data_IF_007840307762
#
_entry.id   IF_007840307762
#
_cell.length_a   1.000
_cell.length_b   1.000
_cell.length_c   1.000
_cell.angle_alpha   90.00
_cell.angle_beta   90.00
_cell.angle_gamma   90.00
#
_symmetry.space_group_name_H-M   'P 1'
#
loop_
_entity.id
_entity.type
_entity.pdbx_description
1 polymer ?
#
# COMPACT_ATOMS: atom_id res chain seq x y z
N UNK A 1 -4.61 3.08 7.97
CA UNK A 1 -3.76 1.72 8.37
C UNK A 1 -2.46 1.83 8.08
N UNK A 2 -1.56 0.46 8.69
CA UNK A 2 -0.08 0.29 8.54
C UNK A 2 0.57 -0.10 7.15
N UNK A 3 1.31 -0.03 7.00
CA UNK A 3 2.40 -0.12 5.88
C UNK A 3 3.38 -1.59 6.17
N UNK A 4 2.64 -2.73 5.45
CA UNK A 4 3.59 -4.06 5.80
C UNK A 4 4.27 -4.60 5.01
N UNK A 5 5.88 -4.70 5.11
CA UNK A 5 6.85 -5.15 4.40
C UNK A 5 6.19 -6.42 3.82
N UNK A 6 6.22 -6.99 2.13
CA UNK A 6 5.86 -7.85 1.76
C UNK A 6 7.20 -8.77 1.23
N UNK A 7 8.08 -9.88 1.70
CA UNK A 7 8.95 -10.71 1.55
C UNK A 7 8.86 -11.43 -0.51
N UNK A 8 9.80 -10.95 -1.33
CA UNK A 8 9.77 -10.91 -2.06
C UNK A 8 10.71 -12.27 -2.63
N UNK A 9 10.54 -13.37 -3.46
CA UNK A 9 11.39 -14.29 -3.70
C UNK A 9 11.72 -14.26 -5.31
N UNK A 10 12.67 -14.39 -5.96
CA UNK A 10 12.82 -14.69 -7.28
C UNK A 10 12.83 -13.55 -8.08
N UNK A 11 12.24 -12.19 -7.60
CA UNK A 11 11.75 -11.14 -8.49
C UNK A 11 10.04 -11.39 -9.14
N UNK A 12 9.83 -12.40 -8.20
CA UNK A 12 7.94 -12.37 -7.51
C UNK A 12 7.58 -12.09 -6.03
N UNK A 13 6.18 -11.06 -6.55
CA UNK A 13 5.80 -10.70 -5.16
C UNK A 13 4.67 -11.77 -5.12
N UNK A 14 4.60 -12.97 -4.02
CA UNK A 14 3.54 -13.47 -3.48
C UNK A 14 2.46 -12.44 -2.48
N UNK A 15 1.33 -12.36 -3.01
CA UNK A 15 0.60 -11.83 -1.93
C UNK A 15 -0.47 -12.62 -2.14
N UNK A 16 -0.91 -13.52 -0.58
CA UNK A 16 -2.45 -14.08 -0.44
C UNK A 16 -3.25 -13.24 -0.15
N UNK A 17 -4.62 -13.25 -1.13
CA UNK A 17 -5.41 -13.09 -1.51
C UNK A 17 -6.94 -13.41 -0.67
N UNK A 18 -6.51 -13.75 0.31
CA UNK A 18 -7.65 -14.77 0.98
C UNK A 18 -8.70 -14.10 1.89
N UNK A 19 -8.35 -12.62 2.11
CA UNK A 19 -9.92 -11.52 2.07
C UNK A 19 -9.96 -10.86 1.09
N UNK A 20 -11.03 -11.27 0.69
CA UNK A 20 -11.53 -11.17 -0.82
C UNK A 20 -12.00 -9.89 -0.55
N UNK A 21 -12.66 -9.28 0.57
CA UNK A 21 -13.82 -8.24 0.75
C UNK A 21 -12.81 -6.71 0.59
N UNK A 22 -11.76 -7.04 0.97
CA UNK A 22 -10.85 -5.54 1.54
C UNK A 22 -9.95 -5.33 0.61
N UNK A 23 -10.39 -4.59 -0.25
CA UNK A 23 -9.13 -3.40 -1.30
C UNK A 23 -7.90 -3.30 -0.73
N UNK A 24 -6.92 -3.62 -1.07
CA UNK A 24 -5.14 -3.47 -0.55
C UNK A 24 -4.70 -2.80 -2.12
N UNK A 25 -3.43 -2.33 -1.71
CA UNK A 25 -2.83 -1.26 -2.26
C UNK A 25 -1.35 -2.42 -2.17
N UNK A 26 -0.23 -2.59 -3.01
CA UNK A 26 1.03 -3.24 -3.21
C UNK A 26 1.92 -2.16 -3.84
N UNK A 27 2.77 -1.63 -2.51
CA UNK A 27 3.97 -0.38 -3.09
C UNK A 27 5.59 -1.19 -3.58
N UNK A 28 6.06 -1.05 -4.62
CA UNK A 28 7.34 -1.32 -4.49
C UNK A 28 8.01 -0.31 -5.15
N UNK A 29 9.24 -0.18 -4.38
CA UNK A 29 10.39 0.42 -4.52
C UNK A 29 10.99 0.26 -3.90
N UNK A 30 12.89 0.42 -4.43
CA UNK A 30 14.21 0.26 -4.66
C UNK A 30 14.37 -1.23 -3.98
N UNK A 31 13.68 -2.16 -4.31
CA UNK A 31 13.43 -3.34 -3.94
C UNK A 31 12.97 -3.76 -2.33
N UNK A 32 11.97 -2.98 -1.66
CA UNK A 32 10.81 -3.26 -1.14
C UNK A 32 9.67 -3.27 -1.60
N UNK A 33 8.77 -4.17 -0.99
CA UNK A 33 7.68 -4.19 -1.35
C UNK A 33 6.80 -3.83 -0.06
N UNK A 34 5.91 -3.17 0.27
CA UNK A 34 4.78 -3.17 0.73
C UNK A 34 3.08 -3.10 0.69
N UNK A 35 2.20 -3.37 1.41
CA UNK A 35 1.03 -3.70 1.35
C UNK A 35 0.31 -3.24 2.56
N UNK A 36 -0.50 -2.25 1.90
CA UNK A 36 -1.57 -1.85 3.07
C UNK A 36 -2.93 -1.90 2.80
N UNK A 37 -3.99 -1.72 3.55
CA UNK A 37 -5.06 -2.23 2.85
C UNK A 37 -5.89 -0.89 2.61
N UNK A 38 -6.26 -0.33 1.84
CA UNK A 38 -7.58 0.89 1.56
C UNK A 38 -8.62 1.25 2.72
N UNK A 39 -8.84 2.33 3.52
CA UNK A 39 -9.64 2.98 4.37
C UNK A 39 -11.19 2.62 3.50
N UNK A 40 -12.15 2.28 4.21
CA UNK A 40 -13.60 1.87 4.08
C UNK A 40 -14.25 3.27 3.50
N UNK A 41 -13.59 4.67 3.85
CA UNK A 41 -13.87 5.75 3.84
C UNK A 41 -12.73 6.84 3.51
N UNK A 42 -12.40 7.55 2.51
CA UNK A 42 -11.34 8.61 2.25
C UNK A 42 -10.39 8.22 1.02
N UNK A 43 -9.14 8.84 1.18
CA UNK A 43 -8.52 8.96 0.43
C UNK A 43 -6.87 8.51 0.81
N UNK A 44 -6.40 7.32 -0.14
CA UNK A 44 -4.89 7.09 0.16
C UNK A 44 -3.78 7.23 -1.07
N UNK A 45 -3.02 8.35 -0.44
CA UNK A 45 -1.87 9.02 -1.51
C UNK A 45 -0.63 8.84 -1.54
N UNK A 46 -0.29 7.99 -2.83
CA UNK A 46 1.20 7.62 -3.01
C UNK A 46 1.91 9.18 -2.81
N UNK A 47 2.69 9.13 -2.04
CA UNK A 47 3.54 10.34 -2.66
C UNK A 47 4.88 10.53 -3.24
N UNK A 48 5.27 10.59 -4.09
CA UNK A 48 6.62 10.05 -4.56
C UNK A 48 7.40 11.85 -4.78
N UNK A 49 8.81 10.99 -4.73
CA UNK A 49 10.10 12.40 -4.81
C UNK A 49 11.63 11.79 -5.46
N UNK A 50 11.59 12.30 -6.82
CA UNK A 50 12.37 11.68 -7.38
C UNK A 50 12.40 10.33 -7.43
N UNK A 51 11.45 10.00 -8.63
CA UNK A 51 11.42 8.63 -8.97
C UNK A 51 11.31 7.34 -7.54
N UNK A 52 11.24 7.85 -6.10
CA UNK A 52 10.67 6.56 -5.16
C UNK A 52 9.64 7.58 -4.86
N UNK A 53 9.19 6.21 -4.37
CA UNK A 53 8.27 6.03 -2.99
C UNK A 53 8.76 6.90 -1.86
N UNK A 54 8.09 7.85 -1.62
CA UNK A 54 8.62 8.84 0.11
C UNK A 54 7.74 8.21 1.08
N UNK A 55 6.46 8.48 0.78
CA UNK A 55 5.30 7.70 1.76
C UNK A 55 4.22 7.92 1.45
N UNK A 56 3.33 6.60 1.84
CA UNK A 56 1.89 6.68 1.59
C UNK A 56 0.93 7.00 2.44
N UNK A 57 0.07 8.32 2.75
CA UNK A 57 -0.76 9.03 3.34
C UNK A 57 -2.27 8.32 3.24
N UNK A 58 -2.80 8.30 4.16
CA UNK A 58 -4.22 8.25 4.24
C UNK A 58 -4.99 8.96 5.08
N UNK A 59 -5.61 9.70 4.28
CA UNK A 59 -6.83 10.75 4.55
C UNK A 59 -8.18 10.12 4.51
N UNK A 60 -8.71 9.86 5.83
CA UNK A 60 -10.09 9.14 6.50
C UNK A 60 -11.10 10.54 6.39
N UNK A 61 -10.62 11.55 5.87
CA UNK A 61 -11.47 12.86 6.15
C UNK A 61 -12.83 12.54 6.71
N UNK A 62 -13.40 13.41 7.66
CA UNK A 62 -14.94 13.39 7.73
C UNK A 62 -15.18 14.69 6.94
N UNK A 63 -16.57 14.04 6.04
CA UNK A 63 -17.54 15.16 5.52
C UNK A 63 -18.44 15.53 6.67
N UNK A 64 -18.39 16.53 6.67
CA UNK A 64 -18.84 17.45 7.35
C UNK A 64 -20.18 18.24 7.10
#
# INVERSE_FOLDING_TARGET
>A
MRLKNIPFKEGKLNVDIENEDMPFVVVYCQGEAKLTYLPNHGETKVITHQGRVKRVKFDEGEEF
#
